data_IF_983213175170
#
_entry.id   IF_983213175170
#
_cell.length_a   1.000
_cell.length_b   1.000
_cell.length_c   1.000
_cell.angle_alpha   90.00
_cell.angle_beta   90.00
_cell.angle_gamma   90.00
#
_symmetry.space_group_name_H-M   'P 1'
#
loop_
_entity.id
_entity.type
_entity.pdbx_description
1 polymer ?
#
# COMPACT_ATOMS: atom_id res chain seq x y z
N UNK A 1 -12.23 8.73 -34.14
CA UNK A 1 -12.04 8.24 -32.85
C UNK A 1 -12.52 7.00 -32.76
N UNK A 2 -11.77 5.92 -32.12
CA UNK A 2 -11.96 5.24 -31.19
C UNK A 2 -12.60 5.16 -30.34
N UNK A 3 -14.14 5.06 -30.18
CA UNK A 3 -14.71 4.48 -29.28
C UNK A 3 -15.00 3.46 -28.21
N UNK A 4 -14.22 2.67 -28.79
CA UNK A 4 -13.35 1.38 -27.48
C UNK A 4 -12.29 1.92 -26.69
N UNK A 5 -11.65 2.99 -27.07
CA UNK A 5 -10.18 3.34 -26.46
C UNK A 5 -10.61 4.52 -25.68
N UNK A 6 -12.09 4.99 -25.30
CA UNK A 6 -12.26 6.21 -24.38
C UNK A 6 -12.54 5.05 -23.09
N UNK A 7 -12.28 5.65 -22.19
CA UNK A 7 -12.84 4.91 -20.31
C UNK A 7 -12.47 6.52 -19.54
N UNK A 8 -13.45 6.25 -18.93
CA UNK A 8 -13.61 7.16 -17.56
C UNK A 8 -14.34 6.57 -16.56
N UNK A 9 -13.86 6.85 -15.37
CA UNK A 9 -14.37 6.03 -13.98
C UNK A 9 -14.78 6.95 -12.87
N UNK A 10 -15.59 7.56 -12.55
CA UNK A 10 -16.47 8.59 -11.49
C UNK A 10 -15.61 7.51 -10.22
N UNK A 11 -15.37 8.26 -9.00
CA UNK A 11 -14.56 7.85 -7.86
C UNK A 11 -13.78 6.62 -7.97
N UNK A 12 -12.66 7.07 -9.32
CA UNK A 12 -11.52 5.95 -8.86
C UNK A 12 -10.45 7.03 -9.42
N UNK A 13 -9.18 6.07 -9.76
CA UNK A 13 -8.01 6.99 -10.02
C UNK A 13 -8.18 7.93 -11.35
N UNK A 14 -9.17 7.90 -12.06
CA UNK A 14 -9.92 8.74 -12.56
C UNK A 14 -10.42 9.75 -12.51
N UNK A 15 -11.00 10.00 -11.49
CA UNK A 15 -12.09 10.87 -11.08
C UNK A 15 -11.86 10.59 -9.32
N UNK A 16 -10.99 11.39 -8.10
CA UNK A 16 -10.43 11.68 -7.27
C UNK A 16 -10.30 12.84 -6.62
N UNK A 17 -10.60 13.21 -5.63
CA UNK A 17 -10.55 14.45 -4.59
C UNK A 17 -8.93 14.52 -4.08
N UNK A 18 -8.47 15.46 -4.84
CA UNK A 18 -7.01 16.09 -4.44
C UNK A 18 -6.69 16.34 -3.20
N UNK A 19 -7.65 17.61 -2.69
CA UNK A 19 -7.76 17.84 -1.40
C UNK A 19 -9.13 18.15 -1.05
N UNK A 20 -9.65 18.39 0.01
CA UNK A 20 -10.90 19.21 0.07
C UNK A 20 -11.58 20.26 -0.63
N UNK A 21 -11.18 20.83 -1.57
CA UNK A 21 -11.85 21.80 -2.49
C UNK A 21 -11.74 21.29 -4.12
N UNK A 22 -10.90 20.39 -4.23
CA UNK A 22 -9.94 20.16 -5.87
C UNK A 22 -10.23 19.10 -6.41
N UNK A 23 -10.59 18.90 -7.33
CA UNK A 23 -11.43 17.90 -8.10
C UNK A 23 -10.47 17.08 -8.78
N UNK A 24 -9.68 15.90 -9.13
CA UNK A 24 -8.77 15.52 -10.62
C UNK A 24 -9.72 14.76 -11.00
N UNK A 25 -10.09 15.19 -11.97
CA UNK A 25 -10.09 14.48 -13.53
C UNK A 25 -9.66 14.05 -14.45
N UNK A 26 -9.94 12.96 -15.42
CA UNK A 26 -9.17 12.49 -16.21
C UNK A 26 -9.65 11.20 -16.68
N UNK A 27 -9.77 11.37 -18.25
CA UNK A 27 -10.22 10.44 -18.71
C UNK A 27 -9.04 9.85 -20.38
N UNK A 28 -9.19 8.62 -20.51
CA UNK A 28 -8.24 8.15 -21.68
C UNK A 28 -8.60 7.77 -23.06
N UNK A 29 -8.58 8.46 -23.72
CA UNK A 29 -8.31 7.91 -25.60
C UNK A 29 -6.94 6.99 -26.35
N UNK A 30 -7.56 6.60 -27.24
CA UNK A 30 -6.86 6.12 -28.22
C UNK A 30 -5.27 7.25 -28.46
N UNK A 31 -4.47 6.74 -28.55
CA UNK A 31 -3.08 7.90 -28.66
C UNK A 31 -3.46 8.73 -30.05
N UNK A 32 -3.16 9.97 -29.91
CA UNK A 32 -3.30 11.18 -31.02
C UNK A 32 -4.82 11.03 -31.50
N UNK A 33 -5.99 10.47 -31.26
CA UNK A 33 -7.32 9.97 -31.88
C UNK A 33 -8.10 11.35 -31.40
N UNK A 34 -7.98 11.67 -30.37
CA UNK A 34 -8.93 13.30 -30.26
C UNK A 34 -8.04 14.14 -30.70
N UNK A 35 -8.73 15.31 -31.30
CA UNK A 35 -7.92 16.71 -31.23
C UNK A 35 -8.05 17.42 -29.79
N UNK A 36 -8.88 17.81 -29.33
CA UNK A 36 -9.11 18.52 -28.05
C UNK A 36 -10.16 17.85 -27.40
N UNK A 37 -10.44 17.65 -25.82
CA UNK A 37 -11.44 17.95 -24.81
C UNK A 37 -11.44 18.89 -23.92
N UNK A 38 -12.66 19.29 -23.62
CA UNK A 38 -13.18 20.16 -22.39
C UNK A 38 -13.68 19.28 -21.62
N UNK A 39 -13.87 19.71 -20.28
CA UNK A 39 -15.04 19.30 -19.17
C UNK A 39 -15.99 20.22 -18.88
N UNK A 40 -17.28 19.63 -19.25
CA UNK A 40 -18.38 20.53 -18.39
C UNK A 40 -18.77 20.23 -17.39
N UNK A 41 -18.38 21.07 -16.39
CA UNK A 41 -18.87 20.70 -14.90
C UNK A 41 -20.46 21.34 -14.38
N UNK A 42 -20.93 21.18 -13.31
CA UNK A 42 -21.39 22.61 -12.35
C UNK A 42 -22.40 21.69 -11.33
N UNK A 43 -22.69 21.97 -10.10
CA UNK A 43 -23.51 21.35 -9.31
C UNK A 43 -24.67 20.87 -9.46
N UNK A 44 -25.23 20.04 -9.33
CA UNK A 44 -26.32 18.77 -9.90
C UNK A 44 -28.28 19.67 -9.39
N UNK A 45 -27.58 20.93 -8.54
CA UNK A 45 -29.23 21.40 -8.04
C UNK A 45 -29.04 22.93 -8.84
N UNK A 46 -28.11 23.59 -9.03
CA UNK A 46 -27.82 24.68 -9.87
C UNK A 46 -28.55 24.89 -10.90
N UNK A 47 -29.85 25.14 -10.97
CA UNK A 47 -30.73 25.62 -12.39
C UNK A 47 -31.03 27.04 -12.38
N UNK A 48 -30.70 28.09 -13.30
CA UNK A 48 -31.11 28.90 -13.67
C UNK A 48 -31.74 29.13 -14.84
N UNK A 49 -33.01 30.32 -14.31
CA UNK A 49 -33.98 30.75 -15.10
C UNK A 49 -32.92 31.65 -16.91
N UNK A 50 -33.24 30.98 -18.03
CA UNK A 50 -32.65 31.08 -18.94
C UNK A 50 -33.74 32.61 -19.45
N UNK A 51 -33.10 33.70 -20.30
CA UNK A 51 -33.81 34.75 -20.79
C UNK A 51 -35.54 34.46 -21.18
N UNK A 52 -35.46 33.12 -21.93
CA UNK A 52 -36.75 32.54 -22.37
C UNK A 52 -37.61 31.70 -21.12
N UNK A 53 -37.07 32.01 -19.74
CA UNK A 53 -37.98 31.74 -18.71
C UNK A 53 -37.52 30.16 -18.37
N UNK A 54 -37.19 29.48 -19.64
CA UNK A 54 -37.12 27.73 -19.13
C UNK A 54 -35.68 27.63 -18.43
N UNK A 55 -35.94 26.42 -17.14
CA UNK A 55 -35.02 26.21 -16.32
C UNK A 55 -33.88 25.52 -17.06
N UNK A 56 -32.75 25.83 -16.91
CA UNK A 56 -31.47 25.39 -17.54
C UNK A 56 -30.43 24.81 -16.60
N UNK A 57 -29.75 24.10 -16.68
CA UNK A 57 -28.65 23.57 -16.01
C UNK A 57 -27.54 24.60 -15.67
N UNK A 58 -27.18 25.18 -14.58
CA UNK A 58 -25.94 26.17 -14.63
C UNK A 58 -24.81 25.43 -14.21
N UNK A 59 -24.07 25.54 -15.28
CA UNK A 59 -22.58 24.96 -15.66
C UNK A 59 -21.35 25.94 -16.15
N UNK A 60 -20.32 25.16 -16.03
CA UNK A 60 -19.01 25.94 -16.19
C UNK A 60 -18.49 24.97 -17.50
N UNK A 61 -17.26 24.98 -18.34
CA UNK A 61 -16.60 24.28 -18.83
C UNK A 61 -15.32 24.97 -18.89
N UNK A 62 -13.98 23.86 -19.22
CA UNK A 62 -12.37 23.96 -19.13
C UNK A 62 -11.83 23.38 -20.49
N UNK A 63 -11.35 23.70 -20.48
CA UNK A 63 -10.14 22.70 -21.66
C UNK A 63 -9.82 22.04 -20.67
N UNK A 64 -9.42 20.76 -21.31
CA UNK A 64 -8.27 19.39 -20.46
C UNK A 64 -7.14 19.13 -21.15
N UNK A 65 -6.26 19.27 -20.63
CA UNK A 65 -4.66 19.36 -20.99
C UNK A 65 -4.47 18.12 -21.30
N UNK A 66 -3.80 17.62 -22.79
CA UNK A 66 -2.91 16.08 -22.81
C UNK A 66 -1.76 15.68 -21.71
N UNK A 67 -1.86 15.90 -20.05
CA UNK A 67 -1.04 15.58 -19.89
C UNK A 67 -0.09 14.05 -19.76
N UNK A 68 -0.63 13.05 -20.05
CA UNK A 68 0.20 11.93 -20.70
C UNK A 68 -0.01 11.45 -21.82
N UNK A 69 1.17 10.65 -22.45
CA UNK A 69 1.05 9.81 -23.61
C UNK A 69 1.70 8.70 -23.68
N UNK A 70 0.69 7.15 -23.45
CA UNK A 70 1.59 6.02 -23.18
C UNK A 70 1.87 5.42 -25.04
N UNK A 71 1.91 4.73 -24.95
CA UNK A 71 2.06 4.11 -25.71
C UNK A 71 0.91 3.75 -27.21
N UNK A 72 -0.19 3.59 -26.39
CA UNK A 72 -1.95 2.87 -27.04
C UNK A 72 -2.29 4.08 -26.44
N UNK A 73 -2.63 4.78 -25.63
CA UNK A 73 -3.55 5.85 -24.49
C UNK A 73 -2.87 7.36 -24.81
N UNK A 74 -3.87 8.61 -25.05
CA UNK A 74 -3.57 9.72 -24.45
C UNK A 74 -4.24 9.67 -23.12
N UNK A 75 -4.05 10.94 -21.98
CA UNK A 75 -4.81 11.35 -20.74
C UNK A 75 -4.92 12.18 -20.50
N UNK A 76 -6.59 12.51 -21.00
CA UNK A 76 -6.80 14.35 -20.55
C UNK A 76 -7.11 14.46 -19.33
N UNK A 77 -6.46 15.56 -18.97
CA UNK A 77 -6.59 16.00 -17.24
C UNK A 77 -6.84 17.45 -16.96
N UNK A 78 -7.98 17.32 -15.69
CA UNK A 78 -8.43 18.76 -15.60
C UNK A 78 -8.35 19.08 -14.17
N UNK A 79 -8.10 20.14 -13.57
CA UNK A 79 -8.69 19.94 -12.15
C UNK A 79 -9.87 20.82 -11.94
N UNK A 80 -10.54 20.64 -11.37
CA UNK A 80 -11.72 21.55 -10.92
C UNK A 80 -11.86 21.86 -9.41
N UNK A 81 -12.45 22.59 -9.19
CA UNK A 81 -13.06 23.21 -7.82
C UNK A 81 -14.55 23.19 -7.52
N UNK A 82 -15.47 22.42 -7.26
CA UNK A 82 -16.64 22.65 -7.11
C UNK A 82 -17.30 23.61 -6.06
N UNK A 83 -18.15 24.83 -6.30
CA UNK A 83 -18.04 25.50 -5.06
C UNK A 83 -18.98 25.19 -4.20
N UNK A 84 -19.63 24.25 -3.82
CA UNK A 84 -20.15 23.56 -3.07
C UNK A 84 -20.04 21.94 -3.22
N UNK A 85 -18.72 21.85 -3.41
CA UNK A 85 -18.01 20.57 -2.69
C UNK A 85 -19.09 19.15 -3.33
N UNK A 86 -19.62 19.26 -4.70
CA UNK A 86 -20.40 18.30 -4.96
C UNK A 86 -20.44 18.81 -6.66
N UNK A 87 -20.47 17.82 -7.68
CA UNK A 87 -20.23 17.85 -8.90
C UNK A 87 -20.88 16.89 -9.83
N UNK A 88 -21.40 17.23 -10.73
CA UNK A 88 -21.78 16.53 -12.18
C UNK A 88 -20.87 17.01 -13.30
N UNK A 89 -20.52 16.19 -13.83
CA UNK A 89 -19.67 16.42 -15.30
C UNK A 89 -20.26 15.46 -16.48
N UNK A 90 -19.33 16.07 -17.90
CA UNK A 90 -19.28 15.33 -18.79
C UNK A 90 -18.14 15.80 -19.40
N UNK A 91 -17.83 14.62 -20.62
CA UNK A 91 -16.28 15.59 -21.91
C UNK A 91 -17.00 15.77 -22.78
N UNK A 92 -16.78 17.02 -23.31
CA UNK A 92 -17.28 17.53 -24.30
C UNK A 92 -15.52 17.09 -25.62
N UNK A 93 -15.97 16.15 -26.41
CA UNK A 93 -14.66 15.31 -27.23
C UNK A 93 -14.57 15.84 -28.56
N UNK A 94 -13.68 16.38 -29.13
CA UNK A 94 -13.71 16.76 -30.74
C UNK A 94 -12.56 15.71 -31.38
N UNK A 95 -12.91 15.36 -32.80
CA UNK A 95 -11.90 14.31 -32.89
C UNK A 95 -11.01 14.33 -34.59
N UNK A 96 -12.05 15.92 -34.75
CA UNK A 96 -11.16 17.04 -35.88
C UNK A 96 -12.37 17.07 -36.87
N UNK A 97 -13.62 16.46 -37.20
CA UNK A 97 -14.28 16.23 -37.79
C UNK A 97 -16.04 16.62 -36.92
N UNK A 98 -15.76 15.89 -35.76
CA UNK A 98 -17.18 15.89 -35.20
C UNK A 98 -16.91 15.96 -33.43
N UNK A 99 -17.61 17.03 -32.89
CA UNK A 99 -17.98 16.84 -31.34
C UNK A 99 -18.85 16.00 -30.83
N UNK A 100 -18.57 15.18 -29.74
CA UNK A 100 -19.19 14.58 -28.88
C UNK A 100 -19.57 15.04 -27.15
N UNK A 101 -20.33 14.87 -26.62
CA UNK A 101 -20.59 14.69 -25.10
C UNK A 101 -20.51 13.39 -24.95
N UNK A 102 -19.70 13.01 -24.10
CA UNK A 102 -19.13 11.83 -23.38
C UNK A 102 -19.49 12.03 -22.16
N UNK A 103 -20.59 10.92 -21.53
CA UNK A 103 -21.10 10.82 -20.13
C UNK A 103 -21.45 9.44 -19.94
N UNK A 104 -21.33 9.46 -18.18
CA UNK A 104 -21.24 7.93 -17.71
C UNK A 104 -21.78 6.83 -18.20
N UNK A 105 -23.34 7.05 -19.02
CA UNK A 105 -24.36 6.22 -19.45
C UNK A 105 -24.23 5.88 -21.17
N UNK A 106 -23.91 7.16 -21.83
CA UNK A 106 -23.78 7.40 -23.26
C UNK A 106 -23.04 8.09 -23.71
N UNK A 107 -22.65 8.16 -24.77
CA UNK A 107 -21.69 8.88 -25.81
C UNK A 107 -22.92 9.61 -26.84
N UNK A 108 -23.32 11.22 -26.40
CA UNK A 108 -23.76 12.05 -27.74
C UNK A 108 -23.16 12.57 -28.83
N UNK A 109 -23.60 12.37 -30.23
CA UNK A 109 -23.12 13.12 -31.02
C UNK A 109 -23.91 14.42 -30.98
N UNK A 110 -22.61 15.69 -31.53
CA UNK A 110 -23.37 17.05 -31.21
C UNK A 110 -23.35 17.22 -32.81
N UNK A 111 -24.76 17.20 -33.69
CA UNK A 111 -24.27 17.17 -35.28
C UNK A 111 -24.91 18.66 -35.04
N UNK A 112 -25.35 19.68 -34.16
CA UNK A 112 -26.25 20.94 -34.52
C UNK A 112 -24.71 21.87 -33.84
N UNK A 113 -24.38 23.18 -33.70
CA UNK A 113 -24.02 24.17 -33.10
C UNK A 113 -24.59 24.12 -31.66
N UNK A 114 -23.72 23.76 -30.48
CA UNK A 114 -24.04 23.69 -29.42
C UNK A 114 -24.81 24.28 -28.80
N UNK A 115 -26.25 24.12 -28.03
CA UNK A 115 -26.92 24.90 -27.75
C UNK A 115 -26.48 24.50 -25.92
N UNK A 116 -26.90 25.44 -24.83
CA UNK A 116 -27.16 25.03 -23.74
C UNK A 116 -28.37 23.92 -23.14
N UNK A 117 -28.92 23.81 -24.28
CA UNK A 117 -30.13 23.27 -23.85
C UNK A 117 -29.63 21.77 -24.00
N UNK A 118 -28.66 21.38 -24.86
CA UNK A 118 -28.25 19.93 -25.02
C UNK A 118 -27.95 19.58 -23.38
N UNK A 119 -27.39 20.20 -22.46
CA UNK A 119 -26.84 20.01 -20.90
C UNK A 119 -27.85 19.98 -19.98
N UNK A 120 -28.78 19.65 -20.26
CA UNK A 120 -30.17 19.76 -19.36
C UNK A 120 -30.18 18.42 -19.05
N UNK A 121 -30.30 17.35 -19.87
CA UNK A 121 -30.26 15.94 -19.17
C UNK A 121 -29.22 15.60 -18.58
N UNK A 122 -29.32 16.09 -17.16
CA UNK A 122 -28.13 15.37 -16.58
C UNK A 122 -28.22 13.64 -16.31
N UNK A 123 -29.24 12.89 -16.76
CA UNK A 123 -28.94 11.62 -16.13
C UNK A 123 -28.09 11.01 -17.04
N UNK A 124 -27.32 11.40 -18.31
CA UNK A 124 -26.13 11.08 -18.68
C UNK A 124 -24.76 11.21 -18.32
N UNK A 125 -24.93 12.33 -17.64
CA UNK A 125 -23.65 12.52 -16.59
C UNK A 125 -22.90 11.67 -15.49
N UNK A 126 -21.33 12.15 -15.43
CA UNK A 126 -20.48 11.26 -14.44
C UNK A 126 -21.07 11.89 -13.16
N UNK A 127 -20.71 11.61 -11.72
CA UNK A 127 -20.98 12.42 -10.20
C UNK A 127 -20.20 12.03 -9.97
N UNK A 128 -19.76 13.36 -9.23
CA UNK A 128 -19.08 12.69 -7.83
C UNK A 128 -20.10 13.68 -6.83
N UNK A 129 -20.41 12.77 -6.06
CA UNK A 129 -21.58 13.27 -5.43
C UNK A 129 -21.07 14.54 -3.92
N UNK A 130 -20.11 14.24 -2.95
CA UNK A 130 -19.75 15.01 -2.49
C UNK A 130 -18.41 15.01 -2.34
N UNK A 131 -16.97 16.14 -1.87
CA UNK A 131 -15.91 15.76 -1.42
C UNK A 131 -16.09 15.46 0.29
N UNK A 132 -16.13 14.69 0.65
CA UNK A 132 -16.17 14.55 2.50
C UNK A 132 -14.56 14.62 2.59
N UNK A 133 -13.82 15.44 3.76
CA UNK A 133 -12.46 15.36 4.18
C UNK A 133 -12.28 14.06 4.84
N UNK A 134 -13.21 13.39 5.40
CA UNK A 134 -12.74 12.21 6.00
C UNK A 134 -12.55 11.39 5.06
N UNK A 135 -12.82 11.49 3.65
CA UNK A 135 -12.91 10.45 2.45
C UNK A 135 -11.44 10.97 1.73
N UNK A 136 -10.50 11.88 2.38
CA UNK A 136 -9.50 12.46 2.16
C UNK A 136 -8.00 11.29 2.24
N UNK A 137 -7.68 11.12 0.77
CA UNK A 137 -6.31 10.26 1.23
C UNK A 137 -5.30 11.44 2.45
N UNK A 138 -5.24 11.04 3.48
CA UNK A 138 -4.69 11.68 4.38
C UNK A 138 -3.21 10.81 5.15
N UNK A 139 -2.25 11.59 4.59
CA UNK A 139 -0.83 10.57 5.19
C UNK A 139 -0.25 11.79 6.23
N UNK A 140 0.52 11.40 6.95
CA UNK A 140 1.24 11.70 7.94
C UNK A 140 2.27 13.13 7.36
N UNK A 141 2.19 14.02 7.25
CA UNK A 141 2.73 15.25 6.72
C UNK A 141 4.50 14.95 6.99
N UNK A 142 4.77 14.27 7.32
CA UNK A 142 6.64 14.06 7.89
C UNK A 142 6.95 13.13 6.61
N UNK A 143 6.38 11.78 6.32
CA UNK A 143 6.48 10.76 5.61
C UNK A 143 6.95 11.34 4.02
N UNK A 144 6.59 12.48 3.24
CA UNK A 144 7.14 13.29 2.12
C UNK A 144 8.28 13.30 2.41
N UNK A 145 9.23 13.66 3.22
CA UNK A 145 10.08 13.86 3.19
C UNK A 145 11.23 13.45 3.87
N UNK A 146 10.85 12.27 3.66
CA UNK A 146 11.27 10.95 5.07
C UNK A 146 12.42 9.76 3.96
N UNK A 147 13.78 9.83 4.30
CA UNK A 147 14.50 8.85 3.53
C UNK A 147 14.76 7.66 4.09
N UNK A 148 13.89 6.88 3.85
CA UNK A 148 13.51 5.30 4.53
C UNK A 148 15.38 4.33 4.46
N UNK A 149 15.36 3.77 5.58
CA UNK A 149 16.71 2.73 5.74
C UNK A 149 16.06 1.51 5.90
N UNK A 150 15.75 0.66 5.02
CA UNK A 150 15.35 -0.63 5.64
C UNK A 150 16.87 -1.57 6.18
N UNK A 151 16.17 -2.13 7.73
CA UNK A 151 17.10 -2.69 8.79
C UNK A 151 16.66 -4.09 8.95
N UNK A 152 17.47 -5.18 8.23
CA UNK A 152 17.39 -6.90 8.62
C UNK A 152 18.14 -7.03 9.92
N UNK A 153 17.42 -7.38 11.16
CA UNK A 153 18.25 -7.02 11.98
C UNK A 153 19.57 -7.64 12.81
N UNK A 154 19.43 -9.32 12.26
CA UNK A 154 20.55 -10.19 12.39
C UNK A 154 22.11 -9.77 11.64
N UNK A 155 21.45 -8.64 10.24
CA UNK A 155 22.45 -8.56 9.69
C UNK A 155 23.05 -7.41 9.71
N UNK A 156 22.91 -6.25 10.15
CA UNK A 156 22.92 -5.26 9.93
C UNK A 156 24.15 -4.84 11.06
N UNK A 157 23.83 -4.59 12.38
CA UNK A 157 25.49 -4.58 13.35
C UNK A 157 25.43 -5.33 14.38
N UNK A 158 26.23 -6.16 15.06
CA UNK A 158 26.18 -6.45 16.27
C UNK A 158 26.98 -6.06 17.42
N UNK A 159 26.39 -5.75 18.23
CA UNK A 159 27.21 -5.10 19.26
C UNK A 159 28.16 -6.41 20.47
N UNK A 160 27.57 -7.37 20.74
CA UNK A 160 27.72 -7.94 21.27
C UNK A 160 29.01 -9.36 20.68
N UNK A 161 28.68 -9.43 19.21
CA UNK A 161 29.35 -10.96 18.48
C UNK A 161 29.14 -11.65 18.88
N UNK A 162 27.55 -12.24 19.83
CA UNK A 162 27.10 -13.40 19.82
C UNK A 162 26.99 -14.73 18.74
N UNK A 163 27.70 -14.49 17.65
CA UNK A 163 27.51 -15.14 16.91
C UNK A 163 29.01 -15.96 16.73
N UNK A 164 28.64 -17.59 16.40
CA UNK A 164 30.18 -18.18 15.72
C UNK A 164 30.55 -18.02 14.39
N UNK A 165 29.62 -17.76 13.92
CA UNK A 165 29.89 -16.98 12.31
C UNK A 165 30.35 -15.70 12.07
N UNK A 166 31.42 -16.10 11.16
CA UNK A 166 32.35 -14.76 10.90
C UNK A 166 31.47 -13.76 9.80
N UNK A 167 31.32 -12.93 10.13
CA UNK A 167 30.73 -11.79 9.37
C UNK A 167 31.02 -11.30 7.87
N UNK A 168 30.38 -11.85 7.10
CA UNK A 168 30.59 -11.48 5.44
C UNK A 168 30.82 -12.87 4.58
N UNK A 169 30.89 -13.95 5.78
CA UNK A 169 30.80 -15.33 5.14
C UNK A 169 29.89 -15.83 4.02
N UNK A 170 30.21 -16.00 2.70
CA UNK A 170 29.35 -16.45 1.24
C UNK A 170 29.75 -17.80 1.10
N UNK A 171 28.44 -18.63 0.64
CA UNK A 171 26.85 -18.14 0.63
C UNK A 171 26.62 -17.83 1.96
N UNK A 172 25.50 -17.12 2.41
CA UNK A 172 24.63 -17.19 3.81
C UNK A 172 23.52 -18.09 3.41
N UNK A 173 22.86 -18.71 4.77
CA UNK A 173 21.98 -19.85 4.44
C UNK A 173 20.93 -19.11 4.95
N UNK A 174 19.46 -19.42 5.40
CA UNK A 174 18.23 -18.77 5.72
C UNK A 174 18.57 -19.58 7.32
N UNK A 175 19.32 -20.70 7.78
CA UNK A 175 19.15 -20.83 9.38
C UNK A 175 20.18 -20.10 9.67
N UNK A 176 21.40 -19.46 9.13
CA UNK A 176 22.11 -19.16 9.59
C UNK A 176 21.91 -17.43 10.55
N UNK A 177 22.64 -17.58 12.09
CA UNK A 177 22.29 -16.43 13.00
C UNK A 177 23.94 -15.82 13.02
N UNK A 178 23.99 -14.34 12.46
CA UNK A 178 25.21 -13.22 12.69
C UNK A 178 25.18 -12.53 13.68
N UNK A 179 23.92 -12.17 14.81
CA UNK A 179 24.06 -11.52 15.71
C UNK A 179 23.42 -10.45 15.85
N UNK A 180 23.60 -9.79 14.75
CA UNK A 180 23.11 -8.55 15.34
C UNK A 180 21.98 -7.97 16.04
N UNK A 181 22.01 -6.86 16.42
CA UNK A 181 21.06 -6.95 17.67
C UNK A 181 21.09 -5.37 17.66
N UNK A 182 20.29 -4.98 18.63
CA UNK A 182 19.54 -3.51 19.07
C UNK A 182 20.87 -2.57 19.48
N UNK A 183 21.10 -3.17 19.84
CA UNK A 183 22.16 -2.28 21.04
C UNK A 183 23.69 -1.79 19.70
N UNK A 184 23.85 -2.77 18.86
CA UNK A 184 24.38 -2.57 17.53
C UNK A 184 23.93 -1.50 16.74
N UNK A 185 22.74 -1.78 16.13
CA UNK A 185 21.83 -0.92 15.63
C UNK A 185 21.63 0.95 16.13
N UNK A 186 21.74 0.98 17.72
CA UNK A 186 21.45 1.89 18.43
C UNK A 186 23.21 2.36 18.18
N UNK A 187 24.63 2.24 17.97
CA UNK A 187 25.59 2.49 17.83
C UNK A 187 25.64 2.90 16.35
N UNK A 188 25.06 2.41 15.24
CA UNK A 188 24.87 2.78 14.24
C UNK A 188 23.78 3.97 13.50
N UNK A 189 23.35 4.58 15.21
CA UNK A 189 22.40 5.62 14.52
C UNK A 189 23.04 7.14 14.24
N UNK A 190 24.20 7.78 14.81
CA UNK A 190 25.42 8.82 14.20
C UNK A 190 25.49 8.15 12.90
N UNK A 191 25.74 7.15 12.35
CA UNK A 191 26.24 6.83 10.87
C UNK A 191 25.06 6.92 9.61
N UNK A 192 24.21 6.41 10.26
CA UNK A 192 22.36 6.86 9.46
C UNK A 192 22.42 8.24 9.49
N UNK A 193 22.10 8.89 10.41
CA UNK A 193 21.94 10.20 10.44
C UNK A 193 23.10 10.88 9.81
N UNK A 194 24.49 10.97 9.92
CA UNK A 194 25.10 11.56 8.73
C UNK A 194 25.00 10.90 7.24
N UNK A 195 24.62 9.51 7.09
CA UNK A 195 23.98 9.26 5.86
C UNK A 195 22.83 10.06 5.50
N UNK A 196 22.08 10.96 6.26
CA UNK A 196 20.77 11.45 5.89
C UNK A 196 19.77 10.78 5.65
N UNK A 197 19.71 9.72 6.41
CA UNK A 197 18.55 9.05 6.85
C UNK A 197 17.63 9.81 7.69
N UNK A 198 16.26 9.64 7.83
CA UNK A 198 15.44 10.22 8.33
C UNK A 198 14.04 9.45 8.76
N UNK A 199 14.18 8.28 8.36
CA UNK A 199 13.28 7.05 9.11
C UNK A 199 13.99 5.51 8.64
N UNK A 200 13.59 4.61 9.66
CA UNK A 200 14.37 3.42 9.53
C UNK A 200 12.94 2.34 9.75
N UNK A 201 12.37 1.39 9.09
CA UNK A 201 12.18 0.45 8.69
C UNK A 201 12.81 -1.13 9.09
N UNK A 202 12.56 -1.22 10.04
CA UNK A 202 13.22 -3.10 10.92
C UNK A 202 11.78 -3.86 9.80
N UNK A 203 12.77 -5.03 9.35
CA UNK A 203 11.91 -6.85 9.21
C UNK A 203 11.34 -6.91 10.78
N UNK A 204 10.61 -7.50 10.76
CA UNK A 204 10.24 -8.38 12.58
C UNK A 204 11.29 -8.44 12.84
N UNK A 205 10.91 -8.27 14.35
CA UNK A 205 12.11 -7.67 15.85
C UNK A 205 11.19 -9.03 16.20
N UNK A 206 10.30 -9.27 16.45
CA UNK A 206 9.24 -9.80 17.78
C UNK A 206 9.77 -11.16 17.66
N UNK A 207 9.84 -11.85 19.00
CA UNK A 207 10.37 -13.31 19.36
C UNK A 207 9.60 -14.20 18.81
N UNK A 208 10.51 -15.17 17.86
CA UNK A 208 10.30 -15.96 16.87
C UNK A 208 11.26 -17.00 16.21
N UNK A 209 11.84 -18.32 16.36
CA UNK A 209 12.52 -19.57 16.28
C UNK A 209 13.39 -19.11 14.65
N UNK A 210 13.31 -18.02 14.33
CA UNK A 210 13.72 -18.30 12.79
C UNK A 210 14.79 -16.51 12.62
N UNK A 211 15.68 -16.64 11.93
CA UNK A 211 16.76 -15.89 11.21
C UNK A 211 15.25 -14.75 10.87
N UNK A 212 14.74 -14.82 9.86
CA UNK A 212 13.75 -13.41 9.60
C UNK A 212 12.61 -13.28 10.58
N UNK A 213 12.60 -14.14 11.40
CA UNK A 213 11.33 -13.66 12.54
C UNK A 213 9.56 -13.44 11.88
N UNK A 214 9.26 -13.49 10.73
CA UNK A 214 8.01 -13.83 10.45
C UNK A 214 7.19 -14.68 10.59
N UNK A 215 7.77 -15.61 11.34
CA UNK A 215 6.77 -16.68 12.11
C UNK A 215 7.13 -16.51 13.34
N UNK A 216 6.49 -15.09 14.06
CA UNK A 216 5.82 -14.70 14.91
C UNK A 216 5.47 -15.53 16.55
N UNK A 217 6.46 -15.88 17.59
CA UNK A 217 5.61 -16.83 18.47
C UNK A 217 5.50 -15.59 19.76
N UNK A 218 5.63 -14.39 19.95
CA UNK A 218 5.23 -13.58 20.86
C UNK A 218 5.36 -12.06 20.16
N UNK A 219 4.09 -11.56 19.96
CA UNK A 219 4.12 -9.89 19.41
C UNK A 219 4.15 -9.21 19.97
N UNK A 220 4.11 -9.24 21.61
CA UNK A 220 4.52 -8.46 22.71
C UNK A 220 6.04 -7.83 23.63
N UNK A 221 6.94 -8.80 22.71
CA UNK A 221 8.16 -9.29 23.28
C UNK A 221 9.29 -9.23 21.74
N UNK A 222 10.31 -8.30 21.81
CA UNK A 222 11.46 -8.34 21.24
C UNK A 222 11.79 -9.85 21.57
N UNK A 223 12.63 -10.47 20.01
CA UNK A 223 13.37 -11.46 19.75
C UNK A 223 14.49 -11.32 21.17
N UNK A 224 14.61 -12.35 22.21
CA UNK A 224 15.58 -12.25 23.14
C UNK A 224 16.83 -12.11 22.45
N UNK A 225 17.34 -12.96 21.09
CA UNK A 225 18.59 -12.65 20.38
C UNK A 225 19.05 -11.03 20.33
N UNK A 226 17.79 -10.50 20.32
CA UNK A 226 17.79 -9.21 19.17
C UNK A 226 18.42 -8.02 20.91
N UNK A 227 17.33 -7.86 21.82
CA UNK A 227 17.52 -7.49 23.15
C UNK A 227 16.17 -7.75 24.04
N UNK A 228 15.99 -6.67 24.48
CA UNK A 228 14.70 -6.22 25.54
C UNK A 228 14.05 -5.37 24.96
N UNK A 229 13.01 -5.49 25.55
CA UNK A 229 11.73 -4.30 25.03
C UNK A 229 12.38 -3.19 25.50
N UNK A 230 12.98 -2.65 26.34
CA UNK A 230 14.06 -1.80 26.98
C UNK A 230 15.30 -1.26 25.73
N UNK A 231 15.77 -1.99 25.65
CA UNK A 231 16.64 -1.84 24.82
C UNK A 231 16.39 -0.91 23.20
N UNK A 232 15.12 -1.73 22.99
CA UNK A 232 14.19 -1.15 21.84
C UNK A 232 13.95 0.42 22.09
N UNK A 233 12.82 0.46 22.94
CA UNK A 233 12.76 1.71 23.83
C UNK A 233 13.87 3.05 23.70
N UNK A 234 15.39 2.50 24.24
CA UNK A 234 16.29 3.01 24.15
C UNK A 234 16.65 3.67 22.55
N UNK A 235 16.59 2.81 22.11
CA UNK A 235 17.02 2.86 20.38
C UNK A 235 16.03 3.57 19.70
N UNK A 236 14.63 3.37 20.21
CA UNK A 236 13.95 4.65 19.44
C UNK A 236 14.17 6.14 20.15
N UNK A 237 14.07 5.93 21.18
CA UNK A 237 14.71 7.35 22.17
C UNK A 237 15.94 8.45 21.52
N UNK A 238 16.90 7.54 21.67
CA UNK A 238 17.80 7.92 20.62
C UNK A 238 17.87 8.28 19.16
N UNK A 239 16.99 7.65 17.99
CA UNK A 239 16.59 7.92 17.02
C UNK A 239 15.53 9.37 16.77
N UNK A 240 14.71 9.34 17.32
CA UNK A 240 14.51 10.53 17.61
C UNK A 240 15.04 11.74 18.31
N UNK A 241 15.79 11.34 19.09
CA UNK A 241 16.96 12.62 19.26
C UNK A 241 18.05 13.02 17.88
N UNK A 242 17.74 12.11 17.06
CA UNK A 242 18.87 12.01 16.05
C UNK A 242 17.91 12.69 14.54
N UNK A 243 16.33 13.13 15.17
CA UNK A 243 15.68 13.33 13.62
C UNK A 243 14.88 12.40 13.13
N UNK A 244 15.47 10.30 13.48
CA UNK A 244 14.95 9.75 12.80
C UNK A 244 13.89 8.90 13.22
N UNK A 245 12.66 8.94 12.35
CA UNK A 245 11.68 8.01 12.60
C UNK A 245 11.72 6.26 12.56
N UNK A 246 10.65 5.90 13.30
CA UNK A 246 10.60 4.63 13.89
C UNK A 246 9.77 3.56 13.45
N UNK A 247 9.63 2.33 12.39
CA UNK A 247 8.74 2.40 11.43
C UNK A 247 8.66 0.30 11.73
N UNK A 248 8.00 -0.26 12.28
CA UNK A 248 8.00 -2.13 12.92
C UNK A 248 7.08 -2.58 11.91
N UNK A 249 7.59 -3.68 11.89
CA UNK A 249 7.32 -5.10 10.55
C UNK A 249 5.76 -5.48 11.51
N UNK A 250 4.55 -5.01 11.24
CA UNK A 250 3.15 -6.53 11.50
C UNK A 250 2.90 -7.16 10.65
N UNK A 251 3.19 -9.02 11.39
CA UNK A 251 2.90 -9.61 10.41
C UNK A 251 1.56 -9.93 11.28
N UNK A 252 0.63 -9.56 10.77
CA UNK A 252 -1.00 -9.71 11.08
C UNK A 252 -1.82 -10.51 10.01
N UNK A 253 -1.08 -10.86 8.93
CA UNK A 253 -1.40 -12.05 7.79
C UNK A 253 -1.71 -13.55 9.05
N UNK A 254 -0.69 -13.92 9.38
CA UNK A 254 0.16 -15.04 9.79
C UNK A 254 0.75 -14.94 11.16
N UNK A 255 1.55 -16.37 12.01
CA UNK A 255 2.01 -16.28 13.31
C UNK A 255 2.50 -17.46 12.99
N UNK A 256 3.93 -17.59 13.50
CA UNK A 256 4.42 -18.79 13.37
C UNK A 256 3.83 -19.91 14.29
N UNK A 257 4.07 -21.37 13.98
CA UNK A 257 3.70 -22.39 14.42
C UNK A 257 4.03 -22.70 15.87
N UNK A 258 4.96 -21.72 16.89
CA UNK A 258 5.36 -21.79 18.18
C UNK A 258 4.64 -21.10 19.02
N UNK A 259 3.38 -20.29 17.70
CA UNK A 259 2.46 -19.60 18.82
C UNK A 259 1.63 -20.19 20.02
N UNK A 260 1.39 -19.67 21.06
CA UNK A 260 0.85 -20.34 22.13
C UNK A 260 -1.06 -21.17 21.44
N UNK A 261 -1.45 -19.92 20.65
CA UNK A 261 -2.78 -19.94 20.38
C UNK A 261 -2.95 -21.37 19.53
N UNK A 262 -1.76 -21.26 18.49
CA UNK A 262 -1.85 -22.54 17.53
C UNK A 262 -1.51 -23.70 18.40
N UNK A 263 -0.54 -23.66 19.20
CA UNK A 263 -0.23 -24.82 19.95
C UNK A 263 -1.72 -25.77 20.73
N UNK A 264 -2.25 -24.33 21.25
CA UNK A 264 -3.52 -24.66 22.13
C UNK A 264 -4.22 -25.82 20.63
N UNK A 265 -4.82 -25.47 19.66
CA UNK A 265 -5.49 -26.14 19.03
C UNK A 265 -4.12 -27.07 18.05
N UNK A 266 -3.12 -27.70 17.85
CA UNK A 266 -2.31 -28.47 17.90
C UNK A 266 -2.86 -29.52 18.84
N UNK A 267 -2.71 -28.92 20.37
CA UNK A 267 -3.17 -30.28 21.78
C UNK A 267 -3.84 -30.94 21.52
N UNK A 268 -5.60 -29.59 21.32
CA UNK A 268 -7.11 -29.92 22.29
C UNK A 268 -7.94 -30.39 20.50
N UNK A 269 -7.07 -29.72 19.34
CA UNK A 269 -8.16 -29.69 18.22
C UNK A 269 -9.12 -28.96 18.24
N UNK A 270 -10.27 -29.31 17.85
CA UNK A 270 -11.90 -29.08 18.35
C UNK A 270 -11.93 -28.41 19.19
N UNK A 271 -11.53 -29.22 20.69
CA UNK A 271 -11.88 -29.03 21.99
C UNK A 271 -10.92 -27.41 22.41
N UNK A 272 -9.61 -27.26 21.12
CA UNK A 272 -9.41 -25.88 21.33
C UNK A 272 -10.22 -24.46 21.57
N UNK A 273 -10.07 -23.55 22.66
CA UNK A 273 -11.20 -22.55 22.69
C UNK A 273 -10.63 -21.48 21.62
N UNK A 274 -9.15 -21.56 20.44
CA UNK A 274 -8.70 -20.92 20.13
C UNK A 274 -9.14 -21.59 18.16
N UNK A 275 -9.35 -22.46 17.88
CA UNK A 275 -9.71 -23.22 16.66
C UNK A 275 -10.79 -22.33 15.63
N UNK A 276 -11.30 -21.34 15.98
CA UNK A 276 -11.93 -20.27 15.45
C UNK A 276 -11.30 -18.96 15.01
N UNK A 277 -9.98 -19.24 15.56
CA UNK A 277 -8.97 -18.16 15.34
C UNK A 277 -7.85 -18.26 14.16
N UNK A 278 -8.29 -19.77 13.33
CA UNK A 278 -7.26 -19.67 12.63
C UNK A 278 -8.43 -20.60 11.08
N UNK A 279 -7.86 -20.70 9.94
CA UNK A 279 -8.15 -21.16 9.02
C UNK A 279 -8.48 -22.87 8.78
N UNK A 280 -9.26 -23.77 9.50
CA UNK A 280 -8.65 -24.64 9.92
C UNK A 280 -10.08 -25.75 8.77
N UNK A 281 -9.34 -26.80 8.00
CA UNK A 281 -10.01 -27.84 6.89
C UNK A 281 -10.50 -28.78 7.41
N UNK A 282 -9.71 -29.68 8.40
CA UNK A 282 -9.42 -30.76 9.27
C UNK A 282 -8.54 -31.09 10.44
N UNK A 283 -9.08 -31.88 11.80
CA UNK A 283 -8.11 -32.16 12.36
C UNK A 283 -7.59 -33.81 12.93
N UNK A 284 -6.57 -33.80 13.19
CA UNK A 284 -5.52 -33.45 13.59
C UNK A 284 -5.10 -32.29 12.62
N UNK A 285 -4.61 -30.93 12.86
CA UNK A 285 -4.59 -30.14 12.23
C UNK A 285 -2.73 -30.36 11.98
N UNK A 286 -1.94 -31.20 12.61
CA UNK A 286 -0.82 -31.57 12.21
C UNK A 286 -1.08 -33.23 11.22
N UNK A 287 -0.77 -33.11 10.32
CA UNK A 287 -0.70 -34.24 9.40
C UNK A 287 0.62 -34.28 8.05
N UNK A 288 1.74 -34.15 9.27
CA UNK A 288 3.05 -33.85 8.74
C UNK A 288 3.77 -34.32 9.58
N UNK A 289 5.70 -34.73 9.17
CA UNK A 289 6.14 -35.20 10.62
C UNK A 289 6.90 -33.43 11.12
N UNK A 290 6.58 -34.12 12.31
CA UNK A 290 7.79 -33.20 13.41
C UNK A 290 9.11 -33.29 13.18
N UNK A 291 10.42 -32.20 13.24
CA UNK A 291 11.95 -32.85 13.84
C UNK A 291 11.46 -33.27 15.19
N UNK A 292 12.89 -33.95 15.84
CA UNK A 292 13.24 -33.58 16.95
C UNK A 292 12.82 -32.98 17.75
N UNK A 293 12.80 -31.56 17.34
CA UNK A 293 12.80 -30.85 18.23
C UNK A 293 11.07 -29.77 18.39
N UNK A 294 10.37 -30.73 17.74
CA UNK A 294 8.97 -30.61 17.36
C UNK A 294 8.45 -29.49 16.40
N UNK A 295 9.55 -29.12 15.41
CA UNK A 295 9.23 -28.13 13.89
C UNK A 295 8.44 -28.74 12.94
N UNK A 296 7.81 -28.22 12.50
CA UNK A 296 7.38 -28.74 10.77
C UNK A 296 7.98 -29.24 10.11
N UNK A 297 8.22 -30.76 9.43
CA UNK A 297 8.72 -30.96 7.83
C UNK A 297 8.54 -31.11 7.24
N UNK A 298 8.40 -29.70 6.07
CA UNK A 298 8.21 -29.37 4.71
C UNK A 298 8.65 -30.60 3.96
N UNK A 299 7.44 -31.62 3.32
CA UNK A 299 7.54 -32.25 1.73
C UNK A 299 6.78 -31.49 0.83
N UNK A 300 7.82 -31.98 -0.13
CA UNK A 300 7.11 -31.35 -1.32
C UNK A 300 5.97 -32.08 -1.84
N UNK A 301 4.57 -31.31 -2.35
CA UNK A 301 3.16 -32.02 -2.23
C UNK A 301 2.39 -32.13 -1.22
N UNK A 302 2.98 -31.87 0.12
CA UNK A 302 1.88 -31.60 1.78
C UNK A 302 1.01 -30.62 0.98
N UNK A 303 -0.58 -31.12 1.51
CA UNK A 303 -1.71 -30.87 1.64
C UNK A 303 -1.72 -30.02 3.04
N UNK A 304 -1.78 -29.16 3.70
CA UNK A 304 -1.96 -29.15 5.07
C UNK A 304 -3.37 -29.02 5.64
N UNK A 305 -4.05 -29.11 6.49
CA UNK A 305 -4.92 -29.43 6.85
C UNK A 305 -5.52 -28.12 7.31
N UNK A 306 -4.86 -26.70 7.05
CA UNK A 306 -5.15 -25.32 7.01
C UNK A 306 -4.25 -24.82 6.78
N UNK A 307 -4.86 -23.19 6.70
CA UNK A 307 -4.29 -22.22 5.73
C UNK A 307 -3.30 -21.47 6.23
N UNK A 308 -2.41 -21.29 5.08
CA UNK A 308 -1.31 -20.62 5.84
C UNK A 308 -0.65 -19.53 5.12
N UNK A 309 0.48 -18.52 5.74
CA UNK A 309 1.52 -18.12 4.34
C UNK A 309 1.76 -19.03 2.92
N UNK A 310 1.36 -18.62 1.96
CA UNK A 310 1.70 -19.71 0.90
C UNK A 310 2.02 -20.94 1.61
N UNK A 311 2.40 -21.80 1.30
CA UNK A 311 2.35 -23.20 1.50
C UNK A 311 3.49 -23.64 3.02
N UNK A 312 4.08 -22.35 3.44
CA UNK A 312 4.73 -23.02 5.08
C UNK A 312 3.92 -23.64 5.93
N UNK A 313 3.88 -25.04 6.84
CA UNK A 313 3.58 -25.35 7.60
C UNK A 313 3.76 -24.65 9.24
N UNK A 314 5.02 -23.72 8.74
CA UNK A 314 5.38 -22.71 10.15
C UNK A 314 4.87 -21.47 10.20
N UNK A 315 3.27 -21.33 9.28
CA UNK A 315 3.01 -19.95 8.97
C UNK A 315 1.66 -20.12 9.13
N UNK A 316 0.91 -20.82 10.35
CA UNK A 316 -0.66 -20.52 10.38
C UNK A 316 -1.16 -19.32 9.68
N UNK A 317 -2.45 -18.70 8.66
CA UNK A 317 -2.95 -17.82 8.48
C UNK A 317 -3.94 -17.52 9.95
N UNK A 318 -3.97 -16.53 9.86
CA UNK A 318 -4.32 -15.50 11.18
C UNK A 318 -6.64 -15.33 10.35
N UNK A 319 -7.22 -15.71 11.60
CA UNK A 319 -8.61 -15.42 10.99
C UNK A 319 -8.97 -14.06 11.73
N UNK A 320 -8.80 -12.45 10.99
CA UNK A 320 -8.80 -11.70 11.16
C UNK A 320 -9.95 -11.06 11.78
N UNK A 321 -11.19 -11.51 11.40
CA UNK A 321 -12.76 -11.32 11.81
C UNK A 321 -12.97 -12.08 13.09
N UNK A 322 -12.19 -13.03 13.89
CA UNK A 322 -12.67 -13.31 15.01
C UNK A 322 -12.49 -12.46 15.74
N UNK A 323 -13.19 -12.49 17.12
CA UNK A 323 -12.54 -10.82 17.79
C UNK A 323 -12.02 -11.14 18.86
N UNK A 324 -11.37 -12.62 19.28
CA UNK A 324 -9.87 -12.81 20.09
C UNK A 324 -8.74 -12.48 19.17
N UNK A 325 -8.84 -12.63 17.45
CA UNK A 325 -7.72 -12.28 16.94
C UNK A 325 -7.96 -10.91 16.87
N UNK A 326 -8.51 -10.60 16.62
CA UNK A 326 -8.70 -8.97 16.31
C UNK A 326 -8.23 -8.25 17.59
N UNK A 327 -8.79 -8.34 18.62
CA UNK A 327 -8.66 -7.82 19.96
C UNK A 327 -7.00 -8.22 20.11
N UNK A 328 -6.36 -9.22 20.15
CA UNK A 328 -4.95 -9.26 20.05
C UNK A 328 -4.15 -8.88 19.50
N UNK A 329 -4.60 -8.54 17.96
CA UNK A 329 -3.29 -8.08 16.86
C UNK A 329 -3.66 -6.12 17.16
N UNK A 330 -4.67 -6.04 17.48
CA UNK A 330 -5.40 -4.13 17.88
C UNK A 330 -4.16 -3.72 19.20
N UNK A 331 -4.55 -4.83 20.07
CA UNK A 331 -3.63 -4.54 21.37
C UNK A 331 -2.07 -4.55 20.83
N UNK A 332 -1.83 -5.67 20.09
CA UNK A 332 -0.13 -5.08 19.67
C UNK A 332 -0.12 -4.13 18.91
N UNK A 333 -0.65 -3.50 17.75
CA UNK A 333 -0.36 -2.35 16.96
C UNK A 333 -0.76 -1.59 18.70
N UNK A 334 -1.77 -0.81 19.27
CA UNK A 334 -1.35 -0.45 20.16
C UNK A 334 -0.62 0.21 21.33
N UNK A 335 -0.12 -1.18 21.89
CA UNK A 335 0.96 -1.62 22.48
C UNK A 335 2.45 -0.72 22.30
N UNK A 336 2.87 -1.38 21.29
CA UNK A 336 4.36 -0.53 20.70
C UNK A 336 4.39 0.91 20.51
N UNK A 337 2.71 1.30 19.78
CA UNK A 337 2.62 2.84 20.00
C UNK A 337 2.87 3.80 21.27
N UNK A 338 2.29 2.87 22.16
CA UNK A 338 1.58 3.92 23.45
C UNK A 338 3.29 3.75 24.07
N UNK A 339 4.17 2.63 24.65
CA UNK A 339 4.87 2.33 25.97
C UNK A 339 6.19 2.73 25.04
N UNK A 340 5.98 2.58 23.44
CA UNK A 340 7.69 2.75 22.79
C UNK A 340 7.87 3.31 21.82
N UNK A 341 6.58 4.82 21.32
CA UNK A 341 6.47 5.46 20.38
C UNK A 341 6.81 5.61 19.07
N UNK A 342 6.97 4.14 18.54
CA UNK A 342 6.91 3.96 16.90
C UNK A 342 6.21 4.93 16.14
N UNK A 343 6.59 5.51 15.37
CA UNK A 343 6.28 6.06 14.23
C UNK A 343 5.47 5.59 13.02
N UNK A 344 5.47 4.42 12.76
CA UNK A 344 4.54 3.41 11.78
C UNK A 344 4.88 2.26 11.89
N UNK A 345 3.99 1.45 10.70
CA UNK A 345 4.03 -0.04 11.24
C UNK A 345 4.12 -0.24 9.56
N UNK A 346 4.64 -1.10 8.94
CA UNK A 346 4.70 -2.02 7.50
C UNK A 346 3.87 -3.37 8.12
N UNK A 347 2.71 -3.10 6.80
CA UNK A 347 2.45 -4.64 7.42
C UNK A 347 2.77 -5.30 6.39
N UNK A 348 2.92 -6.52 6.81
CA UNK A 348 3.27 -7.75 6.13
C UNK A 348 1.98 -8.36 5.23
N UNK A 349 2.40 -8.82 3.89
CA UNK A 349 1.86 -9.53 3.20
C UNK A 349 -0.32 -8.51 3.48
N UNK A 350 -0.40 -7.48 3.66
CA UNK A 350 -0.96 -6.88 3.78
C UNK A 350 -2.44 -6.78 2.37
N UNK A 351 -2.15 -7.36 1.46
CA UNK A 351 -3.12 -8.20 0.41
C UNK A 351 -3.92 -8.82 0.65
N UNK A 352 -3.41 -9.78 1.63
CA UNK A 352 -4.27 -10.97 2.36
C UNK A 352 -4.97 -10.64 3.30
N UNK A 353 -5.01 -9.41 4.04
CA UNK A 353 -5.75 -9.08 5.29
C UNK A 353 -6.90 -8.29 5.03
N UNK A 354 -7.80 -8.37 5.57
CA UNK A 354 -9.36 -8.02 5.14
C UNK A 354 -9.26 -6.56 5.23
N UNK A 355 -9.77 -5.73 4.41
CA UNK A 355 -9.59 -4.50 4.12
C UNK A 355 -10.38 -4.00 5.88
N UNK A 356 -11.49 -4.33 6.51
CA UNK A 356 -12.04 -3.82 7.52
C UNK A 356 -11.28 -3.86 8.56
N UNK A 357 -10.07 -5.07 8.79
CA UNK A 357 -9.39 -4.81 9.98
C UNK A 357 -7.96 -4.38 9.76
N UNK A 358 -7.74 -3.71 8.29
CA UNK A 358 -6.68 -2.71 7.83
C UNK A 358 -7.01 -1.03 8.39
N UNK A 359 -8.90 -1.07 8.12
CA UNK A 359 -8.92 0.23 8.66
C UNK A 359 -8.89 0.48 10.22
N UNK A 360 -9.66 -0.72 10.77
CA UNK A 360 -9.66 -0.92 12.52
C UNK A 360 -7.62 -0.87 12.67
N UNK A 361 -6.47 -0.99 12.07
CA UNK A 361 -5.26 -0.93 12.26
C UNK A 361 -4.81 0.44 12.39
N UNK A 362 -5.74 1.23 11.29
CA UNK A 362 -5.19 2.41 11.07
C UNK A 362 -5.75 3.48 12.12
N UNK A 363 -7.21 3.42 12.39
CA UNK A 363 -8.10 4.06 13.55
C UNK A 363 -7.72 3.53 14.85
N UNK A 364 -7.01 2.72 15.39
CA UNK A 364 -6.63 2.48 16.84
C UNK A 364 -5.21 2.87 16.61
N UNK A 365 -4.36 2.67 15.28
CA UNK A 365 -2.98 3.31 15.50
C UNK A 365 -3.09 5.30 15.55
N UNK A 366 -4.22 5.70 15.00
CA UNK A 366 -4.39 6.99 14.85
C UNK A 366 -4.94 7.51 16.40
N UNK A 367 -5.89 6.41 17.04
CA UNK A 367 -6.12 7.02 17.95
C UNK A 367 -4.88 7.08 19.35
N UNK A 368 -4.20 6.30 18.76
CA UNK A 368 -3.24 6.77 20.21
C UNK A 368 -2.13 7.88 19.73
N UNK A 369 -1.68 7.77 18.47
CA UNK A 369 -0.55 8.81 17.86
C UNK A 369 -0.66 9.09 16.54
N UNK A 370 -1.76 9.91 16.47
CA UNK A 370 -2.56 10.68 15.24
C UNK A 370 -1.59 10.76 13.96
N UNK A 371 -0.30 10.78 14.16
CA UNK A 371 0.73 10.39 12.71
C UNK A 371 1.40 9.50 12.40
N UNK A 372 0.62 8.38 13.05
CA UNK A 372 1.17 7.05 12.93
C UNK A 372 0.96 6.86 11.20
N UNK A 373 2.48 6.63 10.33
CA UNK A 373 1.97 5.90 9.06
C UNK A 373 2.05 4.69 9.09
N UNK A 374 1.12 4.10 8.10
CA UNK A 374 0.88 2.31 7.84
C UNK A 374 0.74 2.06 6.18
N UNK A 375 1.97 1.88 6.80
CA UNK A 375 2.83 1.10 5.09
C UNK A 375 2.42 -0.29 4.29
N UNK A 376 1.44 -0.98 3.56
CA UNK A 376 1.55 -2.16 3.52
C UNK A 376 2.40 -2.56 2.50
N UNK A 377 2.94 -3.97 2.75
CA UNK A 377 3.32 -4.85 1.70
C UNK A 377 2.66 -5.36 0.17
N UNK A 378 2.55 -4.81 -0.37
CA UNK A 378 1.87 -4.88 -1.58
C UNK A 378 2.62 -5.18 -2.87
N UNK A 379 2.72 -5.95 -3.64
CA UNK A 379 3.50 -6.21 -4.90
C UNK A 379 2.86 -5.88 -5.98
N UNK A 380 1.51 -5.81 -5.86
CA UNK A 380 0.75 -5.54 -7.28
C UNK A 380 -0.16 -3.79 -6.64
N UNK A 381 -1.17 -3.83 -8.19
CA UNK A 381 -2.09 -2.88 -8.62
C UNK A 381 -2.75 -2.64 -6.75
N UNK A 382 -2.64 -1.40 -5.76
CA UNK A 382 -2.72 -1.17 -4.50
C UNK A 382 -3.57 -0.08 -4.32
N UNK A 383 -4.50 0.13 -5.36
CA UNK A 383 -5.86 1.57 -5.48
C UNK A 383 -6.57 0.84 -4.34
N UNK A 384 -7.32 -0.04 -4.46
CA UNK A 384 -8.22 -0.17 -3.09
C UNK A 384 -7.82 -0.58 -1.94
N UNK A 385 -6.21 -0.03 -1.37
CA UNK A 385 -5.99 0.06 0.17
C UNK A 385 -5.93 1.37 0.29
N UNK A 386 -6.32 2.41 -0.83
CA UNK A 386 -5.10 3.74 -0.75
C UNK A 386 -6.63 4.66 -0.97
N UNK A 387 -7.50 4.47 -0.58
CA UNK A 387 -8.61 4.94 -0.73
C UNK A 387 -8.33 5.98 0.64
N UNK A 388 -7.73 5.99 1.52
CA UNK A 388 -7.56 6.94 2.74
C UNK A 388 -7.91 6.60 3.72
N UNK A 389 -8.70 5.29 3.89
CA UNK A 389 -9.27 4.48 5.04
C UNK A 389 -8.47 3.62 5.62
N UNK A 390 -7.42 2.70 4.83
CA UNK A 390 -6.48 1.65 5.26
C UNK A 390 -5.31 2.04 5.22
N UNK A 391 -4.64 2.15 4.56
CA UNK A 391 -3.20 1.99 4.07
C UNK A 391 -2.92 3.54 3.72
N UNK A 392 -1.70 4.09 4.22
CA UNK A 392 -1.00 5.66 3.89
C UNK A 392 -0.36 5.52 2.65
N UNK A 393 0.36 4.15 2.07
CA UNK A 393 1.23 3.86 1.24
C UNK A 393 1.51 2.39 1.03
N UNK A 394 1.83 2.13 -0.28
CA UNK A 394 2.62 0.64 -0.07
C UNK A 394 3.91 0.70 -0.73
N UNK A 395 4.65 -0.24 -0.35
CA UNK A 395 6.15 -0.60 -0.99
C UNK A 395 6.00 -0.76 -2.59
N UNK A 396 6.70 0.12 -3.13
CA UNK A 396 6.05 0.22 -4.77
C UNK A 396 7.06 -0.57 -5.71
N UNK A 397 6.13 -1.83 -5.77
CA UNK A 397 7.46 -2.50 -6.69
C UNK A 397 6.55 -2.06 -7.95
N UNK A 398 5.12 -1.45 -8.59
CA UNK A 398 4.82 -1.15 -9.74
C UNK A 398 5.60 -0.09 -10.13
N UNK A 399 6.35 0.49 -9.42
CA UNK A 399 7.50 1.47 -10.11
C UNK A 399 8.95 0.42 -9.96
N UNK A 400 9.41 -0.18 -8.81
CA UNK A 400 10.28 -0.74 -9.23
C UNK A 400 10.47 -1.88 -9.81
N UNK A 401 9.55 -2.70 -10.32
CA UNK A 401 9.36 -3.58 -11.21
C UNK A 401 10.47 -2.92 -12.66
N UNK A 402 9.64 -2.08 -13.16
CA UNK A 402 9.75 -1.49 -14.70
C UNK A 402 11.50 -1.31 -14.56
N UNK A 403 11.51 -0.37 -13.47
CA UNK A 403 12.98 0.29 -13.17
C UNK A 403 14.30 -0.62 -13.10
N UNK A 404 13.98 -2.02 -12.55
CA UNK A 404 15.09 -3.01 -12.58
C UNK A 404 14.85 -3.67 -14.16
N UNK A 405 13.68 -4.49 -14.56
CA UNK A 405 13.72 -4.59 -16.36
C UNK A 405 14.50 -3.59 -17.09
N UNK A 406 14.47 -2.27 -16.95
CA UNK A 406 15.29 -1.31 -17.67
C UNK A 406 16.40 -1.44 -17.52
N UNK A 407 16.96 -0.86 -16.53
CA UNK A 407 18.25 -1.14 -15.15
C UNK A 407 19.28 -2.51 -16.09
N UNK A 408 18.42 -3.73 -16.18
CA UNK A 408 19.20 -5.02 -16.45
C UNK A 408 19.32 -4.95 -17.60
N UNK A 409 18.91 -3.74 -18.67
CA UNK A 409 18.72 -4.05 -19.97
C UNK A 409 17.60 -5.03 -21.03
N UNK A 410 16.57 -5.63 -19.67
CA UNK A 410 15.40 -6.57 -20.23
C UNK A 410 14.74 -5.83 -21.33
N UNK A 411 14.28 -4.48 -20.89
CA UNK A 411 13.43 -3.84 -21.77
C UNK A 411 13.93 -2.88 -22.25
N UNK A 412 13.63 -2.06 -23.67
CA UNK A 412 13.91 -0.45 -24.11
C UNK A 412 13.62 0.54 -23.72
N UNK A 413 14.37 1.57 -23.67
CA UNK A 413 14.03 2.53 -23.16
C UNK A 413 12.06 3.42 -23.62
N UNK A 414 11.76 2.82 -24.67
CA UNK A 414 10.52 2.90 -25.22
C UNK A 414 9.58 2.55 -23.97
N UNK A 415 9.42 1.15 -23.79
CA UNK A 415 8.80 0.00 -22.94
C UNK A 415 8.91 0.72 -21.82
N UNK A 416 9.85 1.00 -21.05
CA UNK A 416 9.97 1.88 -19.47
C UNK A 416 9.29 2.92 -19.64
N UNK A 417 9.39 3.82 -20.81
CA UNK A 417 8.84 5.16 -20.71
C UNK A 417 6.89 4.64 -20.83
N UNK A 418 6.94 3.63 -21.28
CA UNK A 418 5.34 3.39 -21.45
C UNK A 418 4.71 2.97 -20.45
N UNK A 419 5.58 2.20 -19.74
CA UNK A 419 5.06 1.55 -18.05
C UNK A 419 5.04 2.53 -17.56
N UNK A 420 5.74 3.31 -16.82
CA UNK A 420 6.30 4.50 -16.48
C UNK A 420 4.70 5.89 -16.71
N UNK A 421 4.75 5.97 -17.75
CA UNK A 421 3.59 6.69 -17.79
C UNK A 421 2.26 6.14 -17.74
N UNK A 422 1.90 4.72 -18.09
CA UNK A 422 0.93 4.44 -17.36
C UNK A 422 0.16 4.06 -16.03
N UNK A 423 1.72 4.18 -15.77
CA UNK A 423 1.71 4.29 -13.87
C UNK A 423 1.23 5.54 -13.10
N UNK A 424 2.17 6.07 -13.97
CA UNK A 424 1.80 7.90 -13.57
C UNK A 424 0.13 8.35 -13.71
N UNK A 425 -0.26 7.85 -15.07
CA UNK A 425 -1.66 8.23 -15.31
C UNK A 425 -2.27 7.41 -14.67
N UNK A 426 -2.30 6.28 -13.92
CA UNK A 426 -3.46 5.66 -13.13
C UNK A 426 -2.79 5.43 -11.36
N UNK A 427 -2.40 6.35 -11.33
CA UNK A 427 -2.29 6.56 -9.48
C UNK A 427 -2.40 7.74 -9.22
N UNK A 428 -3.40 7.94 -8.44
CA UNK A 428 -3.88 9.70 -8.14
C UNK A 428 -2.16 10.06 -7.81
N UNK A 429 -2.85 11.58 -7.63
CA UNK A 429 -1.73 12.64 -7.22
C UNK A 429 -1.09 12.50 -5.98
N UNK A 430 -1.97 12.56 -5.29
CA UNK A 430 -2.28 12.71 -3.80
C UNK A 430 -1.43 11.35 -3.18
N UNK A 431 -1.90 10.26 -3.63
CA UNK A 431 -1.53 8.80 -3.47
C UNK A 431 0.46 9.16 -3.59
N UNK A 432 0.77 9.36 -5.22
CA UNK A 432 2.04 9.35 -5.47
C UNK A 432 3.07 9.93 -4.10
N UNK A 433 2.68 11.15 -3.74
CA UNK A 433 3.27 11.88 -2.97
C UNK A 433 4.19 11.55 -1.74
N UNK A 434 3.17 10.01 -1.07
CA UNK A 434 3.28 9.37 -0.57
C UNK A 434 3.98 7.63 -0.30
N UNK A 435 4.07 7.70 -2.11
CA UNK A 435 4.29 6.00 -1.85
C UNK A 435 5.92 5.58 -1.34
N UNK A 436 6.29 4.33 -0.95
CA UNK A 436 7.50 4.05 -0.56
C UNK A 436 7.91 3.33 -1.79
N UNK A 437 8.80 4.21 -2.43
CA UNK A 437 9.47 3.81 -3.57
C UNK A 437 11.16 3.20 -3.13
N UNK A 438 11.09 2.05 -3.15
CA UNK A 438 12.22 1.09 -2.97
C UNK A 438 13.13 0.57 -4.19
N UNK A 439 14.31 0.53 -4.10
CA UNK A 439 15.03 -0.17 -5.18
C UNK A 439 15.47 -1.97 -5.14
N UNK A 440 15.37 -1.88 -3.96
CA UNK A 440 15.06 -3.42 -3.45
C UNK A 440 14.88 -3.69 -2.04
N UNK A 441 14.79 -4.76 -1.46
CA UNK A 441 14.72 -5.22 0.12
C UNK A 441 15.19 -6.23 -0.08
N UNK A 442 14.95 -7.09 1.94
CA UNK A 442 15.17 -8.30 1.75
C UNK A 442 14.32 -9.55 1.22
N UNK A 443 13.55 -9.39 0.23
CA UNK A 443 12.32 -10.21 -0.89
C UNK A 443 13.42 -10.10 -2.04
N UNK A 444 14.14 -9.70 -2.28
CA UNK A 444 14.66 -9.12 -3.54
C UNK A 444 16.29 -9.57 -3.64
N UNK A 445 16.28 -9.57 -5.32
CA UNK A 445 17.76 -9.33 -5.50
C UNK A 445 18.62 -8.18 -4.91
N UNK A 446 19.84 -8.17 -4.44
CA UNK A 446 19.99 -6.80 -4.54
C UNK A 446 20.59 -5.81 -5.83
N UNK A 447 20.24 -4.81 -6.07
CA UNK A 447 20.77 -4.04 -7.00
C UNK A 447 21.66 -4.19 -7.98
N UNK A 448 23.04 -4.57 -6.67
CA UNK A 448 24.43 -4.71 -7.41
C UNK A 448 24.46 -5.64 -8.30
N UNK A 449 24.06 -6.82 -7.45
CA UNK A 449 24.10 -8.03 -8.12
C UNK A 449 23.00 -8.53 -9.65
N UNK A 450 22.21 -7.99 -9.34
CA UNK A 450 20.98 -7.32 -10.95
C UNK A 450 21.98 -7.10 -11.81
N UNK A 451 22.75 -5.70 -11.37
CA UNK A 451 23.66 -5.19 -12.30
C UNK A 451 25.25 -5.87 -12.70
N UNK A 452 25.08 -6.92 -12.34
CA UNK A 452 26.64 -7.43 -12.12
C UNK A 452 27.84 -6.67 -11.94
N UNK A 453 27.49 -5.63 -11.05
CA UNK A 453 28.78 -4.51 -10.60
C UNK A 453 29.29 -5.50 -9.06
N UNK A 454 29.71 -6.55 -8.91
CA UNK A 454 29.91 -7.07 -7.64
C UNK A 454 31.86 -7.42 -7.71
#
# INVERSE_FOLDING_TARGET
MNKLALWHNAKSEYSYAYDQNTLHILFRAAKNDIKSAQIIFGDPFKWDKNKEGSSAWGYETKEMEKRYQSIDFDYFFVEIKPLFHRTKYAFIIHDGNNSFLYGAQRMIELTHEIKHSDFNDLSAFYNFPYLNHEDLHQTPPWVKNTVWYQIFMDRFYSSTKNSSLEWGHLPVKNDELYGGDLKGVTQKLEYLADLGITGIYFTPIFKSPTAHKYDTEDYFMIDPQFGTNEDFGNLVKKAHALGIKVMLDGVFNHLGFNHPYFQDVVKFGEKSIYKDCFFIDRYPVVNFNLTKNGKPMYSKGLILNYKTFAFNPNMPKWNTSNPIVEKYLLNCVTFWIKNYDIDGWRIDVSNEISHDFLRLVKKVSRQVKKDTFILGENWDSSYPWLHGDQLDSVMNYSLSYPLWQYLEHKIDLITFKDMLVTYLATTPKNVMENMFNLIGSHDTERIRHRLHDD
#
